data_IF_846341085551
#
_entry.id   IF_846341085551
#
_cell.length_a   1.000
_cell.length_b   1.000
_cell.length_c   1.000
_cell.angle_alpha   90.00
_cell.angle_beta   90.00
_cell.angle_gamma   90.00
#
_symmetry.space_group_name_H-M   'P 1'
#
loop_
_entity.id
_entity.type
_entity.pdbx_description
1 polymer ?
#
# COMPACT_ATOMS: atom_id res chain seq x y z
N UNK A 1 -57.82 7.13 13.62
CA UNK A 1 -56.92 7.12 12.11
C UNK A 1 -55.22 7.28 11.99
N UNK A 2 -54.87 7.69 13.58
CA UNK A 2 -53.48 8.01 13.67
C UNK A 2 -52.52 7.20 14.08
N UNK A 3 -52.70 5.95 14.54
CA UNK A 3 -51.90 4.91 15.45
C UNK A 3 -51.14 4.27 13.94
N UNK A 4 -51.88 3.99 12.77
CA UNK A 4 -51.51 2.64 11.71
C UNK A 4 -50.09 3.56 10.79
N UNK A 5 -50.13 4.81 10.84
CA UNK A 5 -49.19 5.49 9.73
C UNK A 5 -47.93 5.70 10.59
N UNK A 6 -47.72 5.98 12.30
CA UNK A 6 -46.45 6.15 12.64
C UNK A 6 -45.98 4.70 12.46
N UNK A 7 -46.31 3.46 12.94
CA UNK A 7 -45.74 2.65 12.97
C UNK A 7 -45.07 2.06 11.33
N UNK A 8 -45.85 2.03 10.08
CA UNK A 8 -45.03 1.95 8.92
C UNK A 8 -44.06 2.79 8.46
N UNK A 9 -44.13 4.13 9.10
CA UNK A 9 -43.44 4.95 8.72
C UNK A 9 -41.96 4.69 9.62
N UNK A 10 -41.86 4.14 10.47
CA UNK A 10 -40.70 3.85 11.73
C UNK A 10 -40.53 2.36 11.22
N UNK A 11 -41.57 1.23 10.58
CA UNK A 11 -40.63 -0.13 10.00
C UNK A 11 -39.79 0.38 8.55
N UNK A 12 -40.47 1.28 7.84
CA UNK A 12 -39.51 1.60 6.61
C UNK A 12 -38.47 2.24 7.13
N UNK A 13 -37.71 3.21 8.18
CA UNK A 13 -37.01 4.30 8.07
C UNK A 13 -36.10 2.98 9.01
N UNK A 14 -36.59 2.07 9.64
CA UNK A 14 -35.60 1.15 10.56
C UNK A 14 -35.11 0.14 9.09
N UNK A 15 -35.93 -0.56 8.02
CA UNK A 15 -35.09 -0.90 6.89
C UNK A 15 -34.53 -0.52 5.90
N UNK A 16 -34.92 0.63 5.87
CA UNK A 16 -33.88 1.69 5.01
C UNK A 16 -32.00 1.67 5.53
N UNK A 17 -32.59 2.31 7.06
CA UNK A 17 -31.03 2.49 7.70
C UNK A 17 -30.29 0.86 7.40
N UNK A 18 -30.92 -0.55 7.61
CA UNK A 18 -30.28 -1.76 7.75
C UNK A 18 -29.57 -1.87 6.75
N UNK A 19 -30.63 -1.51 5.46
CA UNK A 19 -29.93 -1.78 4.05
C UNK A 19 -28.87 -1.00 3.82
N UNK A 20 -28.45 0.07 3.71
CA UNK A 20 -27.57 0.85 4.29
C UNK A 20 -26.47 0.54 4.96
N UNK A 21 -26.62 -0.23 5.96
CA UNK A 21 -25.76 -0.53 7.09
C UNK A 21 -24.87 -1.56 6.44
N UNK A 22 -26.22 -2.62 6.03
CA UNK A 22 -25.37 -3.59 5.30
C UNK A 22 -24.61 -3.58 4.03
N UNK A 23 -25.03 -2.78 2.85
CA UNK A 23 -24.08 -1.75 1.47
C UNK A 23 -22.68 -1.52 2.47
N UNK A 24 -22.63 -0.43 3.28
CA UNK A 24 -21.83 -0.06 3.77
C UNK A 24 -20.54 -0.96 4.45
N UNK A 25 -20.84 -1.74 4.59
CA UNK A 25 -20.19 -3.59 5.21
C UNK A 25 -19.18 -4.12 4.25
N UNK A 26 -20.72 -4.54 3.06
CA UNK A 26 -19.87 -4.87 1.93
C UNK A 26 -18.80 -4.00 1.09
N UNK A 27 -18.67 -2.94 1.09
CA UNK A 27 -17.72 -2.26 0.09
C UNK A 27 -16.44 -2.14 1.11
N UNK A 28 -16.89 -1.61 2.21
CA UNK A 28 -15.32 -2.16 2.76
C UNK A 28 -14.89 -3.21 3.06
N UNK A 29 -15.61 -4.38 3.13
CA UNK A 29 -14.88 -5.81 2.69
C UNK A 29 -14.31 -5.95 1.16
N UNK A 30 -15.06 -5.25 0.37
CA UNK A 30 -14.35 -5.44 -1.11
C UNK A 30 -13.28 -4.46 -1.41
N UNK A 31 -13.14 -3.58 -0.47
CA UNK A 31 -11.83 -2.65 -0.98
C UNK A 31 -10.76 -3.41 -0.07
N UNK A 32 -11.20 -3.70 1.28
CA UNK A 32 -10.05 -4.24 2.63
C UNK A 32 -9.72 -5.87 1.11
N UNK A 33 -10.27 -6.88 0.45
CA UNK A 33 -9.74 -8.41 0.06
C UNK A 33 -9.57 -7.20 -1.43
N UNK A 34 -9.55 -6.44 -2.36
CA UNK A 34 -9.46 -5.87 -3.17
C UNK A 34 -7.95 -5.18 -3.28
N UNK A 35 -7.65 -4.39 -2.11
CA UNK A 35 -6.37 -3.69 -1.59
C UNK A 35 -5.08 -4.48 -2.16
N UNK A 36 -4.91 -5.59 -1.43
CA UNK A 36 -3.77 -5.92 -1.50
C UNK A 36 -3.36 -6.43 -3.28
N UNK A 37 -4.72 -7.17 -3.94
CA UNK A 37 -4.62 -7.34 -5.29
C UNK A 37 -4.06 -5.96 -5.79
N UNK A 38 -5.19 -5.16 -5.98
CA UNK A 38 -4.90 -3.45 -6.21
C UNK A 38 -3.11 -3.10 -6.32
N UNK A 39 -2.67 -2.99 -4.85
CA UNK A 39 -1.12 -3.10 -4.48
C UNK A 39 -0.23 -3.91 -5.67
N UNK A 40 -0.26 -4.88 -6.12
CA UNK A 40 0.30 -5.75 -7.06
C UNK A 40 0.24 -5.38 -8.06
N UNK A 41 -0.87 -5.01 -8.79
CA UNK A 41 -1.32 -4.72 -10.09
C UNK A 41 -0.20 -3.03 -10.46
N UNK A 42 -0.80 -2.47 -9.19
CA UNK A 42 0.08 -1.08 -9.49
C UNK A 42 1.59 -0.78 -9.34
N UNK A 43 1.78 -1.93 -8.46
CA UNK A 43 3.26 -2.30 -7.83
C UNK A 43 3.68 -2.78 -9.84
N UNK A 44 3.33 -4.10 -10.54
CA UNK A 44 3.36 -4.46 -11.65
C UNK A 44 3.50 -3.10 -12.88
N UNK A 45 2.29 -2.05 -12.63
CA UNK A 45 2.33 -0.74 -13.47
C UNK A 45 3.77 -0.43 -13.08
N UNK A 46 3.96 -0.09 -12.31
CA UNK A 46 5.10 0.78 -11.90
C UNK A 46 6.57 -0.53 -12.23
N UNK A 47 6.80 -1.25 -12.42
CA UNK A 47 7.89 -1.76 -12.90
C UNK A 47 7.92 -2.24 -14.41
N UNK A 48 6.97 -2.18 -15.09
CA UNK A 48 6.76 -2.34 -16.08
C UNK A 48 6.88 -1.33 -17.14
N UNK A 49 6.65 0.40 -16.61
CA UNK A 49 7.06 1.55 -16.74
C UNK A 49 7.96 2.07 -16.39
N UNK A 50 8.87 1.76 -15.62
CA UNK A 50 10.72 2.38 -14.81
C UNK A 50 11.36 1.78 -16.62
N UNK A 51 11.68 2.78 -16.91
CA UNK A 51 12.68 3.32 -17.65
C UNK A 51 14.18 2.84 -17.42
N UNK A 52 14.84 2.79 -16.20
CA UNK A 52 15.81 2.40 -15.51
C UNK A 52 15.52 1.06 -14.73
N UNK A 53 14.74 0.12 -15.03
CA UNK A 53 14.42 -1.11 -14.50
C UNK A 53 16.20 -1.78 -14.31
N UNK A 54 16.47 -2.30 -13.08
CA UNK A 54 17.78 -3.03 -12.65
C UNK A 54 19.18 -2.02 -12.85
N UNK A 55 19.01 -0.47 -12.92
CA UNK A 55 19.84 -0.22 -12.98
C UNK A 55 20.01 1.38 -11.64
N UNK A 56 20.90 1.31 -10.94
CA UNK A 56 21.24 2.41 -10.21
C UNK A 56 22.42 3.67 -10.48
N UNK A 57 22.45 4.77 -8.99
CA UNK A 57 23.13 5.79 -9.29
C UNK A 57 23.40 6.75 -10.66
N UNK A 58 23.88 7.05 -11.05
CA UNK A 58 23.90 8.28 -11.85
C UNK A 58 23.45 7.64 -13.30
N UNK A 59 23.55 6.21 -13.39
CA UNK A 59 22.61 5.48 -14.50
C UNK A 59 21.55 5.45 -14.56
N UNK A 60 21.10 5.31 -14.18
CA UNK A 60 19.06 5.64 -13.68
C UNK A 60 18.90 6.86 -13.32
N UNK A 61 20.11 8.02 -12.43
CA UNK A 61 19.03 9.23 -12.91
C UNK A 61 19.54 10.00 -14.45
N UNK A 62 19.97 9.43 -15.38
CA UNK A 62 20.52 10.03 -16.75
C UNK A 62 19.47 9.53 -17.54
N UNK A 63 18.50 8.00 -16.88
CA UNK A 63 17.54 7.42 -17.85
C UNK A 63 16.41 7.95 -17.20
N UNK A 64 16.50 8.01 -16.38
CA UNK A 64 14.79 9.40 -15.87
C UNK A 64 15.13 10.66 -16.71
N UNK A 65 16.00 11.41 -16.35
CA UNK A 65 16.09 12.41 -17.17
C UNK A 65 15.84 12.27 -18.66
N UNK A 66 16.16 11.26 -19.26
CA UNK A 66 15.97 11.64 -20.63
C UNK A 66 14.70 10.81 -21.06
N UNK A 67 13.97 10.49 -20.01
CA UNK A 67 13.01 9.43 -20.22
C UNK A 67 11.70 10.32 -19.07
N UNK A 68 10.58 11.26 -19.10
CA UNK A 68 9.79 11.62 -18.23
C UNK A 68 9.04 11.03 -18.10
N UNK A 69 8.09 10.44 -19.19
CA UNK A 69 7.05 9.90 -19.93
C UNK A 69 6.92 8.55 -18.78
N UNK A 70 7.52 7.63 -19.29
CA UNK A 70 7.94 6.90 -18.51
C UNK A 70 7.91 6.68 -16.93
N UNK A 71 8.56 7.48 -16.39
CA UNK A 71 8.67 8.08 -14.95
C UNK A 71 7.39 8.41 -14.27
N UNK A 72 6.88 9.04 -15.25
CA UNK A 72 5.46 9.54 -15.01
C UNK A 72 4.53 8.22 -14.39
N UNK A 73 4.70 7.15 -15.19
CA UNK A 73 3.75 6.05 -15.13
C UNK A 73 4.51 4.88 -13.98
N UNK A 74 5.27 5.17 -13.59
CA UNK A 74 6.58 4.67 -12.86
C UNK A 74 5.98 4.88 -11.74
N UNK A 75 5.93 5.90 -11.38
CA UNK A 75 6.22 6.98 -9.94
C UNK A 75 4.32 6.71 -9.34
N UNK A 76 3.88 6.81 -10.51
CA UNK A 76 2.03 6.89 -10.28
C UNK A 76 1.74 5.24 -9.90
N UNK A 77 2.05 4.23 -10.98
CA UNK A 77 2.27 2.95 -10.20
C UNK A 77 2.57 3.13 -8.53
N UNK A 78 4.15 2.84 -8.91
CA UNK A 78 4.76 2.81 -7.13
C UNK A 78 3.99 3.92 -5.72
N UNK A 79 3.38 5.02 -6.29
CA UNK A 79 2.17 5.73 -5.35
C UNK A 79 1.77 5.05 -5.15
N UNK A 80 0.39 4.42 -5.81
CA UNK A 80 -0.75 3.84 -5.59
C UNK A 80 -0.08 2.37 -5.16
N UNK A 81 0.54 1.88 -5.42
CA UNK A 81 1.28 0.06 -5.26
C UNK A 81 1.27 -0.01 -3.31
N UNK A 82 1.99 1.22 -2.94
CA UNK A 82 2.59 1.62 -1.51
C UNK A 82 1.46 2.14 -0.79
N UNK A 83 0.33 2.98 -1.68
CA UNK A 83 -0.68 3.38 -0.33
C UNK A 83 -1.82 1.97 -0.32
N UNK A 84 -2.23 1.40 -1.49
CA UNK A 84 -3.04 -0.40 -1.07
C UNK A 84 -1.95 -1.02 -0.43
N UNK A 85 -0.96 -0.96 -0.29
CA UNK A 85 -0.15 -2.12 0.40
C UNK A 85 -0.64 -1.90 1.74
N UNK A 86 0.19 -0.08 2.22
CA UNK A 86 0.59 0.00 3.78
C UNK A 86 -1.19 0.27 4.18
N UNK A 87 -2.53 0.65 3.16
CA UNK A 87 -3.75 0.88 3.49
C UNK A 87 -4.46 -0.39 3.67
N UNK A 88 -4.04 -1.68 3.38
CA UNK A 88 -4.48 -3.04 3.94
C UNK A 88 -4.38 -2.86 5.11
N UNK A 89 -2.91 -2.70 5.35
CA UNK A 89 -2.95 -2.85 6.97
C UNK A 89 -3.47 -2.40 8.13
N UNK A 90 -4.16 -1.21 7.94
CA UNK A 90 -4.76 -0.28 8.36
C UNK A 90 -6.11 -0.35 8.09
N UNK A 91 -6.67 -1.49 7.23
CA UNK A 91 -8.04 -2.08 7.10
C UNK A 91 -7.81 -3.41 8.04
N UNK A 92 -7.20 -3.95 8.05
CA UNK A 92 -6.67 -4.98 8.87
C UNK A 92 -6.89 -4.83 10.54
N UNK A 93 -6.77 -3.72 10.80
CA UNK A 93 -6.38 -3.67 12.25
C UNK A 93 -7.78 -4.13 13.58
N UNK A 94 -8.97 -3.10 12.58
CA UNK A 94 -10.26 -3.13 13.22
C UNK A 94 -10.85 -4.50 13.25
N UNK A 95 -10.60 -5.48 12.50
CA UNK A 95 -11.07 -7.22 12.34
C UNK A 95 -10.47 -7.74 13.54
N UNK A 96 -9.41 -7.27 13.97
CA UNK A 96 -8.27 -8.01 14.79
C UNK A 96 -8.85 -7.96 16.23
N UNK A 97 -9.51 -9.01 16.96
CA UNK A 97 -10.08 -8.22 18.46
C UNK A 97 -9.25 -9.34 18.97
N UNK A 98 -8.87 -9.60 20.42
CA UNK A 98 -8.28 -10.35 21.60
C UNK A 98 -6.76 -10.79 21.56
N UNK A 99 -6.38 -11.88 20.82
CA UNK A 99 -5.29 -12.48 20.49
C UNK A 99 -5.00 -12.53 19.30
N UNK A 100 -3.71 -11.43 18.65
CA UNK A 100 -2.96 -10.81 17.55
C UNK A 100 -3.72 -9.14 17.65
N UNK A 101 -4.45 -8.69 18.49
CA UNK A 101 -4.63 -7.30 18.97
C UNK A 101 -3.72 -6.37 18.35
N UNK A 102 -2.88 -6.34 19.64
CA UNK A 102 -1.45 -5.71 19.53
C UNK A 102 -0.36 -5.84 18.00
N UNK A 103 -0.36 -6.49 17.96
CA UNK A 103 0.13 -6.87 16.25
C UNK A 103 -0.08 -5.93 15.31
N UNK A 104 -1.65 -6.07 15.02
CA UNK A 104 -2.57 -5.73 14.21
C UNK A 104 -2.68 -3.96 14.56
N UNK A 105 -2.47 -3.34 16.12
CA UNK A 105 -2.36 -2.10 16.37
C UNK A 105 -1.05 -1.70 15.87
N UNK A 106 -0.12 -2.18 16.55
CA UNK A 106 1.70 -1.91 15.53
C UNK A 106 1.39 -2.21 14.02
N UNK A 107 0.59 -3.08 13.60
CA UNK A 107 0.95 -2.47 12.14
C UNK A 107 0.11 -1.48 11.63
N UNK A 108 -1.05 -1.36 12.31
CA UNK A 108 -1.70 0.35 12.03
C UNK A 108 -0.67 1.09 12.18
N UNK A 109 -0.27 1.65 13.28
CA UNK A 109 1.01 2.64 13.89
C UNK A 109 2.30 2.85 12.82
N UNK A 110 2.76 2.18 12.23
CA UNK A 110 3.64 2.04 11.80
C UNK A 110 2.84 2.21 10.52
N UNK A 111 2.16 1.11 9.58
CA UNK A 111 1.10 1.90 8.56
C UNK A 111 0.79 3.19 8.22
N UNK A 112 0.55 3.62 8.85
CA UNK A 112 -0.23 5.34 9.33
C UNK A 112 1.37 6.16 8.87
N UNK A 113 2.36 6.14 9.69
CA UNK A 113 3.40 7.01 9.33
C UNK A 113 4.16 6.52 8.34
N UNK A 114 4.28 5.02 7.35
CA UNK A 114 4.77 5.06 6.32
C UNK A 114 3.66 5.19 5.16
N UNK A 115 2.45 5.44 5.43
CA UNK A 115 1.08 5.81 4.45
C UNK A 115 1.45 7.58 4.03
N UNK A 116 1.97 8.41 5.03
CA UNK A 116 2.24 9.69 5.19
C UNK A 116 3.53 10.02 4.53
N UNK A 117 4.48 8.95 4.74
CA UNK A 117 5.65 9.36 3.68
C UNK A 117 5.61 8.42 2.31
N UNK A 118 6.29 7.50 2.55
CA UNK A 118 6.35 6.90 1.09
C UNK A 118 5.93 6.74 0.18
N UNK A 119 4.44 7.40 -0.43
CA UNK A 119 3.91 7.34 -1.46
C UNK A 119 4.17 8.84 -2.04
N UNK A 120 4.32 9.63 -1.05
CA UNK A 120 4.74 11.37 -1.31
C UNK A 120 6.39 11.46 -1.86
N UNK A 121 7.38 10.70 -1.51
CA UNK A 121 8.49 10.05 -1.74
C UNK A 121 8.63 10.07 -3.08
N UNK A 122 7.97 9.16 -3.74
CA UNK A 122 7.96 9.26 -5.54
C UNK A 122 7.82 10.34 -6.05
N UNK A 123 7.73 11.65 -5.71
CA UNK A 123 7.17 13.18 -6.03
C UNK A 123 8.86 13.81 -6.28
N UNK A 124 9.77 13.32 -5.70
CA UNK A 124 11.65 13.15 -5.85
C UNK A 124 11.73 12.64 -7.44
N UNK A 125 11.38 11.79 -7.82
CA UNK A 125 11.63 11.34 -9.43
C UNK A 125 11.32 12.48 -10.38
N UNK A 126 9.92 13.32 -10.60
CA UNK A 126 9.82 14.11 -10.90
C UNK A 126 10.37 15.34 -10.83
N UNK A 127 10.83 15.75 -9.61
CA UNK A 127 11.61 16.74 -9.51
C UNK A 127 13.04 16.25 -10.23
N UNK A 128 13.74 15.38 -9.68
CA UNK A 128 14.63 14.97 -9.86
C UNK A 128 14.84 14.92 -11.76
N UNK A 129 14.34 14.56 -12.75
CA UNK A 129 14.06 14.95 -13.94
C UNK A 129 13.87 15.91 -14.15
N UNK A 130 12.84 17.13 -13.83
CA UNK A 130 12.82 18.65 -13.87
C UNK A 130 14.29 18.87 -13.57
N UNK A 131 15.35 19.03 -12.84
CA UNK A 131 16.05 19.48 -12.32
C UNK A 131 17.45 19.24 -13.51
N UNK A 132 17.34 17.68 -13.62
CA UNK A 132 17.87 17.18 -14.62
C UNK A 132 17.84 17.44 -16.17
N UNK A 133 16.32 17.89 -16.74
CA UNK A 133 16.27 18.28 -18.09
C UNK A 133 16.62 19.87 -18.37
N UNK A 134 16.95 20.71 -16.93
CA UNK A 134 17.77 22.32 -16.66
C UNK A 134 19.27 22.09 -16.28
N UNK A 135 19.60 21.53 -15.73
CA UNK A 135 20.75 21.54 -14.69
C UNK A 135 21.49 20.11 -15.52
N UNK A 136 20.98 19.14 -15.49
CA UNK A 136 21.65 17.97 -16.24
C UNK A 136 21.75 17.11 -14.72
N UNK A 137 22.87 15.87 -15.07
CA UNK A 137 23.35 15.03 -13.70
C UNK A 137 23.66 15.49 -12.58
N UNK A 138 24.57 16.46 -12.53
CA UNK A 138 25.23 17.09 -12.10
C UNK A 138 24.53 18.05 -11.77
N UNK A 139 23.75 18.74 -11.50
CA UNK A 139 22.88 19.55 -11.24
C UNK A 139 21.77 18.68 -10.21
N UNK A 140 21.53 17.57 -10.45
CA UNK A 140 20.66 16.56 -9.61
C UNK A 140 21.51 16.52 -8.83
N UNK A 141 22.38 15.63 -8.40
CA UNK A 141 23.72 15.58 -7.20
C UNK A 141 23.78 16.79 -6.44
N UNK A 142 24.05 17.74 -7.44
CA UNK A 142 24.41 18.75 -6.08
C UNK A 142 22.87 19.05 -4.90
N UNK A 143 21.80 19.16 -5.68
CA UNK A 143 20.76 19.35 -5.40
C UNK A 143 20.28 18.27 -4.14
N UNK A 144 20.23 17.20 -4.44
CA UNK A 144 20.62 15.68 -3.81
C UNK A 144 21.15 15.80 -2.08
N UNK A 145 22.68 16.42 -2.39
CA UNK A 145 23.61 16.57 -1.53
C UNK A 145 23.54 17.57 -0.84
N UNK A 146 22.93 18.56 -1.14
CA UNK A 146 22.71 19.70 -0.15
C UNK A 146 21.13 19.20 0.52
N UNK A 147 20.17 19.01 0.13
CA UNK A 147 19.48 18.22 0.59
C UNK A 147 19.48 17.37 1.72
N UNK A 148 20.28 16.04 0.76
CA UNK A 148 20.44 15.18 2.51
C UNK A 148 20.95 15.92 3.31
N UNK A 149 22.37 16.75 3.39
CA UNK A 149 22.72 17.54 3.94
C UNK A 149 22.26 18.39 4.91
N UNK A 150 20.98 18.97 4.41
CA UNK A 150 20.81 20.13 5.25
C UNK A 150 19.60 20.37 5.25
N UNK A 151 18.77 19.16 4.94
CA UNK A 151 17.16 19.09 5.12
C UNK A 151 16.82 18.11 6.24
N UNK A 152 17.06 18.31 7.49
CA UNK A 152 17.33 17.09 8.44
C UNK A 152 15.33 16.48 8.07
N UNK A 153 14.34 17.34 8.01
CA UNK A 153 13.20 16.16 7.71
C UNK A 153 13.24 15.86 6.81
N UNK A 154 13.87 15.80 5.60
CA UNK A 154 13.90 14.74 4.71
C UNK A 154 14.44 13.27 5.11
N UNK A 155 15.03 13.44 5.78
CA UNK A 155 15.38 11.90 6.74
C UNK A 155 14.37 11.57 7.68
N UNK A 156 13.52 12.24 8.17
CA UNK A 156 12.36 11.67 8.89
C UNK A 156 11.50 10.73 8.07
N UNK A 157 11.14 11.56 6.71
CA UNK A 157 10.49 10.52 6.22
C UNK A 157 10.92 9.65 5.46
N UNK A 158 11.92 9.35 5.24
CA UNK A 158 13.09 7.82 4.91
C UNK A 158 12.87 7.15 6.07
N UNK A 159 13.29 7.70 7.15
CA UNK A 159 12.64 6.23 8.50
C UNK A 159 11.50 5.78 8.89
N UNK A 160 10.40 6.37 7.91
CA UNK A 160 9.50 6.15 8.69
C UNK A 160 8.73 5.24 7.66
N UNK A 161 9.23 5.53 6.10
CA UNK A 161 8.49 5.33 5.18
C UNK A 161 8.96 3.46 4.44
N UNK A 162 10.18 3.34 4.50
CA UNK A 162 10.60 2.18 4.43
C UNK A 162 10.02 1.45 5.56
N UNK A 163 9.86 1.29 6.89
CA UNK A 163 9.55 0.34 7.60
C UNK A 163 8.04 0.20 7.83
N UNK A 164 7.66 1.12 7.13
CA UNK A 164 5.83 1.00 6.98
C UNK A 164 6.11 0.51 5.78
N UNK A 165 6.17 0.06 4.95
CA UNK A 165 5.91 -0.58 3.37
C UNK A 165 7.18 -2.02 4.07
N UNK A 166 7.85 -2.16 4.66
CA UNK A 166 8.14 -3.60 5.02
C UNK A 166 7.53 -4.43 6.43
N UNK A 167 7.04 -3.87 7.15
CA UNK A 167 6.09 -4.21 8.29
C UNK A 167 4.88 -4.20 8.52
N UNK A 168 4.54 -3.11 7.89
CA UNK A 168 2.87 -3.13 8.21
C UNK A 168 1.67 -4.22 8.03
N UNK A 169 1.79 -4.37 6.45
CA UNK A 169 1.39 -5.79 5.97
C UNK A 169 2.09 -7.26 6.79
N UNK A 170 3.09 -7.53 6.57
CA UNK A 170 3.91 -8.57 7.49
C UNK A 170 2.54 -8.55 8.92
N UNK A 171 2.99 -7.45 9.58
CA UNK A 171 2.44 -7.41 11.04
C UNK A 171 0.78 -7.63 11.02
N UNK A 172 0.06 -7.16 10.33
CA UNK A 172 -1.17 -7.05 9.95
C UNK A 172 -2.01 -8.82 9.89
N UNK A 173 -1.14 -9.19 9.15
CA UNK A 173 -1.03 -10.51 9.21
C UNK A 173 -1.27 -11.46 9.74
N UNK A 174 0.25 -11.27 10.41
CA UNK A 174 0.59 -11.93 11.41
C UNK A 174 -0.45 -11.81 12.83
N UNK A 175 -0.74 -10.63 12.92
CA UNK A 175 -2.15 -10.44 14.03
C UNK A 175 -3.24 -10.96 13.54
N UNK A 176 -3.85 -11.43 12.29
CA UNK A 176 -4.97 -12.16 11.63
C UNK A 176 -4.01 -13.64 12.45
N UNK A 177 -3.16 -14.33 11.52
CA UNK A 177 -2.81 -15.42 11.94
C UNK A 177 -3.13 -15.93 13.54
N UNK A 178 -2.68 -14.81 14.21
CA UNK A 178 -2.87 -14.79 16.12
C UNK A 178 -4.00 -14.83 16.07
N UNK A 179 -5.06 -14.46 15.59
CA UNK A 179 -6.44 -14.40 16.46
C UNK A 179 -7.01 -15.47 15.15
N UNK A 180 -6.25 -16.45 14.79
CA UNK A 180 -6.76 -17.58 13.71
C UNK A 180 -7.67 -17.52 12.70
N UNK A 181 -7.91 -15.98 12.22
CA UNK A 181 -8.39 -15.64 11.49
C UNK A 181 -8.05 -15.64 9.95
N UNK A 182 -6.28 -16.02 9.60
CA UNK A 182 -5.92 -16.77 8.47
C UNK A 182 -5.08 -17.88 8.89
N UNK A 183 -4.70 -18.43 8.12
CA UNK A 183 -3.62 -19.40 8.03
C UNK A 183 -1.86 -18.94 8.05
N UNK A 184 -0.83 -20.05 8.67
CA UNK A 184 0.35 -19.33 8.95
C UNK A 184 0.75 -18.55 7.78
N UNK A 185 0.22 -19.45 6.42
CA UNK A 185 0.94 -19.07 5.07
C UNK A 185 0.40 -18.02 4.68
N UNK A 186 -0.61 -17.37 5.30
CA UNK A 186 -0.76 -15.95 4.52
C UNK A 186 0.06 -15.24 5.21
N UNK A 187 0.66 -14.65 6.53
CA UNK A 187 1.55 -14.25 6.92
C UNK A 187 2.73 -14.43 5.78
N UNK A 188 3.27 -15.92 5.55
CA UNK A 188 4.53 -16.50 5.16
C UNK A 188 4.09 -15.24 3.81
N UNK A 189 3.00 -15.65 2.87
CA UNK A 189 3.19 -14.95 1.48
C UNK A 189 3.19 -13.34 1.66
N UNK A 190 3.03 -12.90 2.64
CA UNK A 190 3.29 -11.00 2.97
C UNK A 190 4.31 -10.59 2.84
N UNK A 191 5.31 -11.66 3.66
CA UNK A 191 6.80 -11.76 3.73
C UNK A 191 7.23 -11.40 2.77
N UNK A 192 7.06 -12.94 1.89
CA UNK A 192 7.62 -13.17 0.32
C UNK A 192 7.20 -12.40 -0.54
N UNK A 193 6.51 -11.71 -0.26
CA UNK A 193 6.04 -10.57 -1.14
C UNK A 193 6.72 -8.97 -1.12
N UNK A 194 6.93 -8.49 0.19
CA UNK A 194 7.96 -7.51 0.51
C UNK A 194 9.66 -7.87 -0.04
N UNK A 195 9.87 -9.50 0.17
CA UNK A 195 11.25 -9.64 -0.17
C UNK A 195 11.63 -10.19 -1.46
N UNK A 196 10.19 -10.57 -1.79
CA UNK A 196 10.96 -10.24 -3.58
C UNK A 196 10.94 -9.13 -4.07
N UNK A 197 9.84 -8.38 -4.01
CA UNK A 197 10.01 -6.77 -4.10
C UNK A 197 11.10 -6.49 -4.31
N UNK A 198 11.65 -6.12 -2.92
CA UNK A 198 13.09 -5.55 -2.52
C UNK A 198 13.97 -6.56 -3.23
N UNK A 199 14.16 -7.87 -3.24
CA UNK A 199 15.36 -8.49 -3.84
C UNK A 199 15.56 -8.32 -5.12
N UNK A 200 14.51 -8.28 -6.23
CA UNK A 200 14.07 -8.01 -7.53
C UNK A 200 14.46 -6.39 -7.69
N UNK A 201 15.11 -5.62 -7.25
CA UNK A 201 14.91 -4.19 -7.68
C UNK A 201 14.02 -3.46 -8.16
N UNK A 202 12.28 -3.97 -7.97
CA UNK A 202 11.74 -3.50 -8.53
C UNK A 202 11.39 -4.01 -10.22
N UNK A 203 11.90 -4.79 -10.59
CA UNK A 203 11.68 -5.61 -11.95
C UNK A 203 10.41 -6.06 -11.86
N UNK A 204 9.98 -6.30 -13.33
CA UNK A 204 8.86 -6.29 -13.58
C UNK A 204 8.28 -8.12 -13.08
N UNK A 205 9.08 -8.66 -13.44
CA UNK A 205 8.92 -10.32 -13.09
C UNK A 205 8.80 -10.54 -11.72
N UNK A 206 9.49 -9.61 -10.64
CA UNK A 206 9.69 -9.72 -8.84
C UNK A 206 8.58 -9.01 -8.77
N UNK A 207 7.83 -7.57 -9.43
CA UNK A 207 6.06 -7.24 -9.69
C UNK A 207 5.79 -8.22 -9.62
N UNK A 208 5.58 -8.93 -10.27
CA UNK A 208 4.86 -10.05 -10.72
C UNK A 208 4.72 -11.18 -9.95
N UNK A 209 5.45 -11.53 -9.24
CA UNK A 209 5.68 -12.38 -8.38
C UNK A 209 5.30 -11.82 -6.87
N UNK A 210 5.11 -10.49 -6.56
CA UNK A 210 4.91 -10.17 -5.58
C UNK A 210 3.34 -9.47 -5.65
N UNK A 211 2.91 -9.73 -6.47
CA UNK A 211 1.10 -9.69 -7.40
C UNK A 211 1.03 -11.38 -7.11
N UNK A 212 1.42 -11.84 -7.08
CA UNK A 212 0.78 -13.44 -6.66
C UNK A 212 0.67 -13.64 -5.30
N UNK A 213 2.04 -13.64 -4.91
CA UNK A 213 1.81 -13.88 -3.08
C UNK A 213 0.89 -12.47 -2.60
N UNK A 214 0.43 -11.41 -3.09
CA UNK A 214 -0.81 -10.66 -2.86
C UNK A 214 -1.71 -11.24 -2.84
N UNK A 215 -2.17 -11.28 -4.53
CA UNK A 215 -3.45 -12.39 -4.45
C UNK A 215 -3.72 -13.15 -3.45
N UNK A 216 -2.68 -14.39 -2.91
CA UNK A 216 -2.74 -15.13 -1.82
C UNK A 216 -3.17 -14.84 -1.15
N UNK A 217 -2.50 -13.90 -0.16
CA UNK A 217 -3.49 -12.77 1.12
C UNK A 217 -4.48 -12.57 0.70
N UNK A 218 -4.55 -11.87 -0.16
CA UNK A 218 -6.21 -11.44 -0.99
C UNK A 218 -7.57 -12.67 -0.48
N UNK A 219 -7.08 -13.51 -1.29
CA UNK A 219 -7.82 -15.05 -1.37
C UNK A 219 -7.96 -15.53 0.19
N UNK A 220 -6.94 -15.48 1.36
CA UNK A 220 -6.99 -15.78 2.85
C UNK A 220 -8.14 -14.77 3.52
N UNK A 221 -7.95 -13.08 3.28
CA UNK A 221 -8.87 -12.59 3.44
C UNK A 221 -10.52 -12.37 3.06
N UNK A 222 -10.25 -12.70 1.62
CA UNK A 222 -11.67 -13.20 1.75
C UNK A 222 -12.37 -14.13 2.59
N UNK A 223 -11.37 -15.16 2.69
CA UNK A 223 -12.52 -16.42 2.95
C UNK A 223 -12.79 -16.03 4.76
N UNK A 224 -11.23 -15.63 5.43
CA UNK A 224 -11.62 -14.70 6.67
C UNK A 224 -13.22 -14.03 7.11
N UNK A 225 -13.12 -12.95 5.60
CA UNK A 225 -14.41 -12.30 6.21
C UNK A 225 -15.63 -12.38 5.49
N UNK A 226 -15.60 -13.87 5.04
CA UNK A 226 -16.72 -14.47 4.13
C UNK A 226 -17.54 -15.19 5.50
N UNK A 227 -16.84 -16.01 6.30
CA UNK A 227 -17.44 -17.38 6.76
C UNK A 227 -17.97 -16.13 8.47
N UNK A 228 -17.89 -15.23 8.79
CA UNK A 228 -18.42 -14.71 9.50
C UNK A 228 -19.92 -14.15 9.28
N UNK A 229 -20.69 -14.87 8.60
CA UNK A 229 -21.62 -14.65 8.18
C UNK A 229 -22.36 -15.40 9.24
#
# INVERSE_FOLDING_TARGET
>A
MTATTLTSGLETATRTAATRGSRAVAVRRALLVASPVLAGLFCLLGAIADPAAGLSGSKMTKIYIENPDPLQWKSTGYHWAYAFWIGTALMVAPLVRGRGAWLATIAAIIGFAGMVTLPGMLISDWYQAGIGHFYGQQGVKQVEDQMIGTMWGLKGFMVFGIPGLALALPLAAAGLWRARLVRWWSFAATVAAFVVFMASEATWWGAALTTAFLTVFAVSLAKATGESR
#
